data_IF_598899807483
#
_entry.id   IF_598899807483
#
_cell.length_a   1.000
_cell.length_b   1.000
_cell.length_c   1.000
_cell.angle_alpha   90.00
_cell.angle_beta   90.00
_cell.angle_gamma   90.00
#
_symmetry.space_group_name_H-M   'P 1'
#
loop_
_entity.id
_entity.type
_entity.pdbx_description
1 polymer ?
#
# COMPACT_ATOMS: atom_id res chain seq x y z
N UNK A 1 -23.98 28.72 3.05
CA UNK A 1 -23.96 26.81 2.73
C UNK A 1 -22.61 26.22 3.42
N UNK A 2 -22.32 25.41 4.25
CA UNK A 2 -21.57 24.61 4.87
C UNK A 2 -21.33 23.21 3.92
N UNK A 3 -20.69 23.35 3.04
CA UNK A 3 -20.25 22.47 2.53
C UNK A 3 -19.90 21.00 3.17
N UNK A 4 -20.53 20.08 2.19
CA UNK A 4 -21.20 18.59 3.18
C UNK A 4 -19.76 18.35 3.48
N UNK A 5 -19.63 17.54 4.75
CA UNK A 5 -18.09 17.16 5.93
C UNK A 5 -17.52 16.23 4.74
N UNK A 6 -18.28 15.68 3.90
CA UNK A 6 -17.47 14.40 3.15
C UNK A 6 -16.72 15.16 1.99
N UNK A 7 -17.22 16.55 1.45
CA UNK A 7 -16.55 16.87 0.15
C UNK A 7 -15.30 17.30 -0.17
N UNK A 8 -14.62 18.07 1.09
CA UNK A 8 -13.06 18.20 1.33
C UNK A 8 -12.30 16.45 1.58
N UNK A 9 -12.81 15.07 2.07
CA UNK A 9 -12.51 14.32 2.12
C UNK A 9 -12.45 13.42 0.31
N UNK A 10 -13.87 13.70 -0.19
CA UNK A 10 -13.84 13.29 -1.67
C UNK A 10 -12.84 14.14 -2.79
N UNK A 11 -12.53 15.26 -2.44
CA UNK A 11 -11.51 16.73 -3.12
C UNK A 11 -10.03 15.90 -2.82
N UNK A 12 -9.52 15.11 -1.68
CA UNK A 12 -8.17 14.48 -1.58
C UNK A 12 -8.05 13.20 -1.62
N UNK A 13 -9.79 12.64 -1.90
CA UNK A 13 -9.43 11.29 -2.85
C UNK A 13 -9.18 11.25 -4.10
N UNK A 14 -10.00 12.32 -4.47
CA UNK A 14 -9.65 12.50 -6.30
C UNK A 14 -8.46 13.09 -6.95
N UNK A 15 -7.66 13.72 -5.91
CA UNK A 15 -6.81 14.12 -6.16
C UNK A 15 -5.60 13.22 -6.01
N UNK A 16 -5.74 11.87 -5.20
CA UNK A 16 -4.96 10.89 -5.60
C UNK A 16 -5.40 9.32 -6.69
N UNK A 17 -6.30 10.14 -7.23
CA UNK A 17 -6.34 8.83 -8.65
C UNK A 17 -5.65 9.36 -9.62
N UNK A 18 -5.20 10.18 -10.17
CA UNK A 18 -4.07 10.26 -11.11
C UNK A 18 -2.72 9.37 -10.77
N UNK A 19 -2.74 9.45 -9.50
CA UNK A 19 -1.40 8.52 -8.71
C UNK A 19 -1.66 7.31 -8.96
N UNK A 20 -2.87 6.45 -9.35
CA UNK A 20 -3.36 5.04 -9.78
C UNK A 20 -2.57 4.69 -11.09
N UNK A 21 -1.81 3.46 -11.38
CA UNK A 21 -1.10 2.73 -12.06
C UNK A 21 -2.58 2.73 -13.13
N UNK A 22 -2.29 2.88 -13.87
CA UNK A 22 -3.14 3.05 -15.61
C UNK A 22 -3.28 1.43 -15.99
N UNK A 23 -4.26 1.39 -16.95
CA UNK A 23 -4.10 0.27 -17.35
C UNK A 23 -3.14 -0.53 -18.77
N UNK A 24 -2.66 0.88 -18.71
CA UNK A 24 -1.31 0.51 -19.84
C UNK A 24 -0.22 -0.34 -19.14
N UNK A 25 -0.19 0.48 -17.51
CA UNK A 25 1.25 0.04 -16.83
C UNK A 25 1.14 -1.24 -16.21
N UNK A 26 -0.29 -1.37 -15.62
CA UNK A 26 -0.76 -2.71 -15.59
C UNK A 26 0.04 -4.03 -16.53
N UNK A 27 -0.91 -3.34 -17.89
CA UNK A 27 -0.56 -4.56 -18.87
C UNK A 27 0.91 -4.33 -19.38
N UNK A 28 1.96 -3.87 -18.73
CA UNK A 28 3.46 -3.38 -19.12
C UNK A 28 3.93 -4.51 -17.86
N UNK A 29 3.25 -4.22 -16.41
CA UNK A 29 3.45 -5.04 -15.79
C UNK A 29 3.32 -6.38 -15.65
N UNK A 30 2.73 -6.93 -16.10
CA UNK A 30 1.98 -8.11 -16.94
C UNK A 30 3.01 -9.15 -17.49
N UNK A 31 3.77 -8.00 -18.51
CA UNK A 31 4.58 -8.63 -19.76
C UNK A 31 6.29 -8.27 -18.90
N UNK A 32 6.17 -8.01 -18.17
CA UNK A 32 7.70 -8.10 -17.73
C UNK A 32 8.71 -9.29 -17.29
N UNK A 33 9.41 -9.09 -17.40
CA UNK A 33 9.92 -11.00 -17.59
C UNK A 33 10.86 -11.43 -16.07
N UNK A 34 11.23 -10.49 -15.48
CA UNK A 34 11.89 -10.73 -14.21
C UNK A 34 11.71 -9.48 -13.02
N UNK A 35 12.03 -9.42 -11.68
CA UNK A 35 11.72 -8.79 -10.78
C UNK A 35 12.68 -7.15 -11.02
N UNK A 36 13.52 -6.86 -12.05
CA UNK A 36 14.17 -5.78 -12.89
C UNK A 36 13.80 -5.12 -13.73
N UNK A 37 12.87 -5.82 -14.17
CA UNK A 37 11.88 -5.02 -15.06
C UNK A 37 10.51 -4.55 -14.55
N UNK A 38 9.86 -5.12 -13.79
CA UNK A 38 9.42 -4.94 -12.65
C UNK A 38 9.32 -3.62 -12.14
N UNK A 39 10.63 -3.37 -11.18
CA UNK A 39 11.10 -2.69 -10.46
C UNK A 39 11.47 -1.01 -11.71
N UNK A 40 12.27 -1.64 -12.66
CA UNK A 40 12.20 -0.02 -13.21
C UNK A 40 10.25 0.23 -14.04
N UNK A 41 9.86 -0.21 -14.05
CA UNK A 41 8.90 -0.24 -14.30
C UNK A 41 7.62 0.64 -13.91
N UNK A 42 7.92 0.54 -12.47
CA UNK A 42 7.09 0.66 -11.30
C UNK A 42 8.01 2.23 -10.48
N UNK A 43 9.37 2.69 -10.97
CA UNK A 43 10.24 3.34 -10.49
C UNK A 43 9.73 4.90 -10.92
N UNK A 44 9.25 5.18 -12.12
CA UNK A 44 8.30 6.45 -12.10
C UNK A 44 7.33 6.69 -11.34
N UNK A 45 6.37 5.52 -10.94
CA UNK A 45 5.44 5.92 -10.24
C UNK A 45 5.27 6.31 -8.97
N UNK A 46 4.24 6.46 -7.78
CA UNK A 46 4.51 6.41 -6.48
C UNK A 46 5.03 5.61 -5.64
N UNK A 47 5.86 4.32 -6.16
CA UNK A 47 6.15 3.52 -5.42
C UNK A 47 7.78 4.00 -5.46
N UNK A 48 7.98 4.04 -6.63
CA UNK A 48 9.74 4.60 -6.85
C UNK A 48 10.51 5.12 -5.47
N UNK A 49 10.25 5.64 -4.77
CA UNK A 49 11.02 6.16 -3.57
C UNK A 49 10.89 5.03 -2.48
N UNK A 50 9.52 4.23 -2.35
CA UNK A 50 9.79 3.42 -1.50
C UNK A 50 10.70 2.44 -2.37
N UNK A 51 10.86 1.84 -3.40
CA UNK A 51 11.43 1.09 -4.23
C UNK A 51 12.85 1.17 -3.90
N UNK A 52 13.32 2.62 -4.00
CA UNK A 52 14.49 2.63 -3.68
C UNK A 52 14.72 3.03 -1.98
N UNK A 53 14.17 3.03 -1.02
CA UNK A 53 14.84 2.62 0.35
C UNK A 53 14.33 1.43 0.44
N UNK A 54 13.72 1.09 0.24
CA UNK A 54 13.03 -0.77 0.70
C UNK A 54 14.78 -1.48 -0.01
N UNK A 55 15.17 -1.32 -1.36
CA UNK A 55 16.03 -1.53 -1.62
C UNK A 55 17.92 -1.18 -0.96
N UNK A 56 17.60 -0.69 -0.27
CA UNK A 56 18.43 -0.66 0.79
C UNK A 56 18.66 -1.36 1.84
N UNK A 57 17.94 -1.93 2.47
CA UNK A 57 17.57 -3.17 3.28
C UNK A 57 17.47 -4.39 3.04
N UNK A 58 16.46 -4.56 2.00
CA UNK A 58 15.98 -6.03 1.58
C UNK A 58 16.03 -6.25 0.25
N UNK A 59 16.05 -7.39 -0.19
CA UNK A 59 16.57 -7.85 -1.73
C UNK A 59 15.69 -8.86 -1.95
N UNK A 60 15.61 -8.87 -3.59
CA UNK A 60 14.45 -9.64 -4.29
C UNK A 60 13.33 -9.26 -4.11
N UNK A 61 12.36 -10.01 -3.71
CA UNK A 61 10.70 -9.97 -3.99
C UNK A 61 10.31 -8.80 -2.84
N UNK A 62 10.70 -9.35 -2.41
CA UNK A 62 10.91 -8.38 -0.51
C UNK A 62 10.66 -6.80 -0.74
N UNK A 63 11.98 -6.45 -1.60
CA UNK A 63 12.13 -4.77 -2.03
C UNK A 63 10.79 -4.68 -2.43
N UNK A 64 9.84 -5.26 -3.06
CA UNK A 64 8.35 -5.11 -3.92
C UNK A 64 7.31 -4.88 -2.73
N UNK A 65 7.40 -6.23 -1.98
CA UNK A 65 6.45 -6.28 -1.09
C UNK A 65 6.62 -5.05 -0.17
N UNK A 66 7.56 -4.97 0.66
CA UNK A 66 7.93 -3.88 1.45
C UNK A 66 7.74 -2.15 1.28
N UNK A 67 7.81 -2.07 -0.41
CA UNK A 67 7.21 -0.69 -0.66
C UNK A 67 6.56 -0.85 -0.98
N UNK A 68 5.27 -1.50 -1.54
CA UNK A 68 3.92 -1.37 -1.88
C UNK A 68 3.32 -1.52 -0.85
N UNK A 69 3.72 -2.28 0.31
CA UNK A 69 2.91 -2.19 1.73
C UNK A 69 3.02 -0.62 2.86
N UNK A 70 4.53 0.16 2.22
CA UNK A 70 4.61 1.22 2.73
C UNK A 70 3.57 2.39 2.27
N UNK A 71 3.74 2.09 0.32
CA UNK A 71 2.54 3.20 0.14
C UNK A 71 1.09 2.81 0.29
N UNK A 72 0.54 1.81 0.40
CA UNK A 72 -0.49 1.27 0.97
C UNK A 72 -0.95 2.15 2.28
N UNK A 73 -0.19 1.47 3.58
CA UNK A 73 -0.14 2.19 4.36
C UNK A 73 -0.18 3.81 5.26
N UNK A 74 0.51 4.50 3.97
CA UNK A 74 0.66 5.77 4.32
C UNK A 74 -0.84 6.55 3.39
N UNK A 75 -0.90 5.63 2.30
CA UNK A 75 -2.50 6.33 1.60
C UNK A 75 -3.71 5.85 2.37
N UNK A 76 -3.58 4.36 3.41
CA UNK A 76 -5.07 4.42 4.39
C UNK A 76 -4.63 5.71 5.15
N UNK A 77 -3.37 5.93 5.94
CA UNK A 77 -3.36 7.15 6.89
C UNK A 77 -4.21 8.21 6.33
N UNK A 78 -3.23 8.59 5.02
CA UNK A 78 -4.19 9.99 4.66
C UNK A 78 -5.20 10.07 4.29
N UNK A 79 -6.12 8.73 4.27
CA UNK A 79 -7.72 8.59 3.73
C UNK A 79 -8.37 8.94 5.19
N UNK A 80 -7.60 8.14 6.16
CA UNK A 80 -8.62 8.21 7.31
C UNK A 80 -8.67 9.71 8.21
N UNK A 81 -7.69 10.39 7.96
CA UNK A 81 -6.95 11.76 8.35
C UNK A 81 -8.09 12.68 7.45
N UNK A 82 -7.83 12.32 6.21
CA UNK A 82 -9.00 13.04 5.50
C UNK A 82 -10.36 12.89 6.00
N UNK A 83 -11.28 11.86 6.43
CA UNK A 83 -12.43 11.79 6.62
C UNK A 83 -13.12 12.43 7.67
N UNK A 84 -14.29 12.53 7.29
CA UNK A 84 -14.81 13.20 8.92
C UNK A 84 -15.21 12.50 9.85
N UNK A 85 -15.53 13.36 10.92
CA UNK A 85 -15.52 12.49 12.59
C UNK A 85 -16.31 11.09 12.17
N UNK A 86 -17.78 11.60 11.44
CA UNK A 86 -18.27 10.71 11.45
C UNK A 86 -17.94 9.67 10.80
N UNK A 87 -17.08 9.60 9.68
CA UNK A 87 -16.63 8.86 8.64
C UNK A 87 -15.65 7.75 8.76
N UNK A 88 -14.37 8.16 9.94
CA UNK A 88 -13.43 7.99 10.64
C UNK A 88 -13.94 6.36 11.35
N UNK A 89 -14.95 6.16 11.94
CA UNK A 89 -15.41 4.54 12.62
C UNK A 89 -15.47 3.97 11.39
N UNK A 90 -16.47 4.10 9.95
CA UNK A 90 -16.46 3.26 9.23
C UNK A 90 -15.21 2.81 8.45
N UNK A 91 -14.40 3.77 8.17
CA UNK A 91 -13.04 3.75 7.65
C UNK A 91 -12.28 2.33 8.65
N UNK A 92 -11.82 3.06 9.65
CA UNK A 92 -11.17 1.98 10.37
C UNK A 92 -11.79 0.48 11.06
N UNK A 93 -13.19 0.20 10.87
CA UNK A 93 -14.04 -0.93 10.72
C UNK A 93 -13.64 -1.69 9.59
N UNK A 94 -13.35 -0.88 8.13
CA UNK A 94 -13.04 -1.52 6.92
C UNK A 94 -11.31 -1.99 7.08
N UNK A 95 -10.61 -1.18 7.63
CA UNK A 95 -9.33 -1.53 7.87
C UNK A 95 -8.73 -2.61 8.76
N UNK A 96 -9.83 -3.10 9.75
CA UNK A 96 -9.31 -4.24 10.28
C UNK A 96 -9.19 -5.52 9.59
N UNK A 97 -9.89 -5.80 8.77
CA UNK A 97 -9.73 -6.74 8.08
C UNK A 97 -8.27 -7.16 7.58
N UNK A 98 -6.96 -6.33 7.36
CA UNK A 98 -5.90 -6.71 7.07
C UNK A 98 -4.97 -6.73 8.79
N UNK A 99 -5.61 -6.43 9.76
CA UNK A 99 -5.36 -6.44 11.47
C UNK A 99 -5.49 -7.92 11.48
N UNK A 100 -6.66 -8.06 11.01
CA UNK A 100 -7.01 -10.25 11.08
C UNK A 100 -6.22 -10.84 10.25
N UNK A 101 -5.71 -10.40 8.92
CA UNK A 101 -4.87 -11.30 8.02
C UNK A 101 -3.89 -11.20 8.57
N UNK A 102 -3.16 -10.05 9.23
CA UNK A 102 -1.54 -9.37 9.64
C UNK A 102 -1.76 -10.61 10.59
N UNK A 103 -3.03 -10.70 12.00
CA UNK A 103 -1.93 -12.03 12.68
C UNK A 103 -2.13 -13.22 12.75
N UNK A 104 -3.24 -13.63 11.43
CA UNK A 104 -2.92 -15.21 11.10
C UNK A 104 -1.56 -15.04 10.35
N UNK A 105 -0.92 -14.66 9.58
CA UNK A 105 0.46 -14.49 9.08
C UNK A 105 1.47 -14.28 10.20
N UNK A 106 1.19 -13.63 11.04
CA UNK A 106 2.36 -13.66 12.23
C UNK A 106 1.81 -15.10 13.28
N UNK A 107 0.84 -15.75 13.19
CA UNK A 107 0.46 -17.00 14.14
C UNK A 107 0.95 -18.26 13.12
N UNK A 108 1.24 -18.40 11.93
CA UNK A 108 1.55 -18.88 11.00
C UNK A 108 3.34 -19.15 11.14
N UNK A 109 3.74 -17.88 10.76
CA UNK A 109 5.33 -17.81 11.13
C UNK A 109 5.65 -18.45 12.58
N UNK A 110 5.09 -17.98 13.50
CA UNK A 110 5.21 -18.23 14.50
C UNK A 110 5.39 -20.30 15.25
N UNK A 111 3.84 -20.61 14.23
CA UNK A 111 3.83 -22.10 14.32
C UNK A 111 4.80 -22.92 13.77
N UNK A 112 5.70 -22.56 12.81
CA UNK A 112 6.45 -22.94 11.80
C UNK A 112 7.79 -22.58 12.73
N UNK A 113 7.85 -21.60 13.65
CA UNK A 113 9.17 -21.74 14.30
C UNK A 113 10.40 -20.53 13.23
N UNK A 114 9.44 -19.40 12.69
CA UNK A 114 9.78 -18.56 11.60
C UNK A 114 9.94 -17.44 12.79
N UNK A 115 10.88 -16.24 12.70
CA UNK A 115 10.98 -14.93 13.27
C UNK A 115 10.04 -13.87 12.82
N UNK A 116 9.41 -13.20 13.05
CA UNK A 116 8.40 -12.46 13.32
C UNK A 116 9.02 -11.44 11.99
N UNK A 117 10.12 -11.33 12.16
CA UNK A 117 10.70 -10.44 11.26
C UNK A 117 10.36 -11.00 9.75
N UNK A 118 10.51 -12.04 9.24
CA UNK A 118 10.64 -12.51 7.98
C UNK A 118 8.87 -12.78 7.28
N UNK A 119 8.19 -12.43 7.96
CA UNK A 119 6.40 -12.03 8.17
C UNK A 119 6.55 -11.39 6.34
N UNK A 120 7.02 -10.85 6.30
CA UNK A 120 6.89 -9.43 4.85
C UNK A 120 7.87 -10.34 4.20
N UNK A 121 8.23 -11.09 3.70
CA UNK A 121 9.11 -11.71 3.03
C UNK A 121 8.76 -12.66 1.48
#
# INVERSE_FOLDING_TARGET
>A
MAGSPYASALGRFKALQPTLLTKDAVSALARAKDLSDILKLLEPTVYGPELVRAGATYRGTAVLEVAINHVFVRRQRLLIEAASFAGKPVMRAYLRRWDIENIGLILSAKAEGRPVSETES
#
